data_IF_275586928363
#
_entry.id   IF_275586928363
#
_cell.length_a   1.000
_cell.length_b   1.000
_cell.length_c   1.000
_cell.angle_alpha   90.00
_cell.angle_beta   90.00
_cell.angle_gamma   90.00
#
_symmetry.space_group_name_H-M   'P 1'
#
loop_
_entity.id
_entity.type
_entity.pdbx_description
1 polymer ?
#
# COMPACT_ATOMS: atom_id res chain seq x y z
N UNK A 1 -5.74 24.27 4.78
CA UNK A 1 -6.95 23.54 4.58
C UNK A 1 -7.51 24.69 3.60
N UNK A 2 -7.70 24.02 2.50
CA UNK A 2 -8.25 24.50 1.22
C UNK A 2 -9.85 25.40 1.76
N UNK A 3 -10.24 26.68 0.57
CA UNK A 3 -10.87 27.38 0.96
C UNK A 3 -12.05 26.12 0.45
N UNK A 4 -14.30 26.74 0.76
CA UNK A 4 -15.57 25.84 -0.06
C UNK A 4 -15.37 25.94 -1.35
N UNK A 5 -15.72 24.92 -1.87
CA UNK A 5 -16.14 24.99 -3.26
C UNK A 5 -16.52 25.87 -4.02
N UNK A 6 -17.16 26.47 -3.49
CA UNK A 6 -18.07 27.70 -3.78
C UNK A 6 -17.40 28.86 -3.75
N UNK A 7 -16.34 28.94 -3.27
CA UNK A 7 -15.40 29.91 -3.26
C UNK A 7 -13.70 29.63 -4.01
N UNK A 8 -14.01 28.91 -4.69
CA UNK A 8 -13.05 28.92 -5.89
C UNK A 8 -13.24 28.04 -6.94
N UNK A 9 -12.91 28.75 -8.06
CA UNK A 9 -12.48 28.21 -9.36
C UNK A 9 -11.65 26.97 -9.40
N UNK A 10 -11.06 26.13 -8.86
CA UNK A 10 -10.31 25.24 -9.25
C UNK A 10 -10.32 24.38 -8.21
N UNK A 11 -10.51 23.11 -9.13
CA UNK A 11 -10.79 21.62 -7.85
C UNK A 11 -9.72 21.14 -6.96
N UNK A 12 -9.86 20.47 -6.38
CA UNK A 12 -8.95 20.00 -5.67
C UNK A 12 -7.70 19.35 -6.38
N UNK A 13 -8.34 18.49 -6.86
CA UNK A 13 -7.20 17.70 -7.66
C UNK A 13 -6.37 18.62 -8.58
N UNK A 14 -7.05 19.32 -8.98
CA UNK A 14 -6.15 20.61 -10.11
C UNK A 14 -5.02 21.28 -8.84
N UNK A 15 -5.33 21.33 -7.75
CA UNK A 15 -4.52 22.40 -7.16
C UNK A 15 -3.33 21.30 -6.54
N UNK A 16 -3.62 20.06 -6.30
CA UNK A 16 -3.08 18.89 -5.47
C UNK A 16 -1.93 18.49 -6.86
N UNK A 17 -2.59 18.57 -8.37
CA UNK A 17 -1.34 18.30 -9.43
C UNK A 17 -0.75 19.34 -9.43
N UNK A 18 -0.57 20.56 -9.16
CA UNK A 18 -0.11 21.68 -9.39
C UNK A 18 0.79 21.98 -8.54
N UNK A 19 0.96 21.34 -7.27
CA UNK A 19 1.84 21.06 -6.25
C UNK A 19 3.24 20.50 -6.53
N UNK A 20 2.72 19.19 -6.64
CA UNK A 20 3.66 18.52 -6.90
C UNK A 20 4.94 19.28 -7.69
N UNK A 21 5.36 19.59 -8.78
CA UNK A 21 6.49 20.47 -9.44
C UNK A 21 6.93 21.29 -8.86
N UNK A 22 6.70 21.92 -7.57
CA UNK A 22 6.45 23.00 -6.32
C UNK A 22 7.27 21.86 -5.54
N UNK A 23 7.04 20.78 -4.91
CA UNK A 23 7.43 20.28 -4.07
C UNK A 23 8.73 19.48 -4.04
N UNK A 24 8.42 19.08 -5.55
CA UNK A 24 9.63 18.33 -6.15
C UNK A 24 11.08 19.12 -5.95
N UNK A 25 11.15 20.36 -6.40
CA UNK A 25 12.13 21.03 -6.37
C UNK A 25 12.77 21.11 -4.92
N UNK A 26 12.20 20.56 -3.41
CA UNK A 26 12.39 20.72 -2.71
C UNK A 26 14.23 19.73 -2.10
N UNK A 27 15.15 19.76 -2.55
CA UNK A 27 16.10 18.32 -2.19
C UNK A 27 16.13 17.77 -1.10
N UNK A 28 16.08 16.67 -1.04
CA UNK A 28 16.63 15.92 0.26
C UNK A 28 15.67 14.92 0.97
N UNK A 29 13.81 15.79 0.53
CA UNK A 29 12.62 14.82 0.42
C UNK A 29 11.56 14.76 -0.23
N UNK A 30 11.17 13.46 0.38
CA UNK A 30 10.19 12.52 -1.18
C UNK A 30 8.48 13.42 -0.67
N UNK A 31 8.11 14.31 -1.75
CA UNK A 31 6.51 14.46 -1.32
C UNK A 31 5.48 13.67 -1.86
N UNK A 32 4.57 13.70 -1.26
CA UNK A 32 3.12 12.90 -1.59
C UNK A 32 2.28 14.19 -1.43
N UNK A 33 1.18 14.20 -2.20
CA UNK A 33 -0.20 14.98 -2.15
C UNK A 33 -0.91 14.29 -2.54
N UNK A 34 -1.43 14.07 -0.94
CA UNK A 34 -3.21 12.90 -0.62
C UNK A 34 -3.70 13.34 -1.01
N UNK A 35 -4.70 12.96 -1.40
CA UNK A 35 -6.22 13.50 -1.89
C UNK A 35 -7.00 12.62 -1.05
N UNK A 36 -7.97 12.96 0.13
CA UNK A 36 -8.46 12.28 1.03
C UNK A 36 -9.78 11.78 0.10
N UNK A 37 -10.07 10.36 -0.08
CA UNK A 37 -11.69 9.45 -0.33
C UNK A 37 -12.96 10.07 0.08
N UNK A 38 -13.50 10.73 -0.72
CA UNK A 38 -15.16 10.87 -0.23
C UNK A 38 -15.39 10.07 0.62
N UNK A 39 -15.11 9.05 0.75
CA UNK A 39 -15.74 8.19 1.61
C UNK A 39 -14.45 7.53 2.66
N UNK A 40 -15.18 7.98 3.90
CA UNK A 40 -14.46 7.48 5.58
C UNK A 40 -13.53 6.16 4.88
N UNK A 41 -12.44 6.05 5.18
CA UNK A 41 -11.82 4.42 5.42
C UNK A 41 -11.70 3.52 4.20
N UNK A 42 -12.00 4.33 3.12
CA UNK A 42 -11.16 4.12 1.68
C UNK A 42 -9.75 4.91 1.67
N UNK A 43 -8.35 3.91 1.48
CA UNK A 43 -7.62 4.70 0.59
C UNK A 43 -7.78 5.26 -0.57
N UNK A 44 -7.42 6.34 -0.96
CA UNK A 44 -8.04 7.10 -2.25
C UNK A 44 -7.59 6.79 -3.32
N UNK A 45 -5.99 5.81 -3.29
CA UNK A 45 -5.37 5.13 -4.12
C UNK A 45 -6.05 3.98 -4.83
N UNK A 46 -5.98 4.54 -6.38
CA UNK A 46 -7.35 3.47 -6.95
C UNK A 46 -6.65 2.18 -7.68
N UNK A 47 -5.13 2.24 -7.11
CA UNK A 47 -4.15 0.88 -7.61
C UNK A 47 -3.87 0.67 -6.52
N UNK A 48 -3.75 -0.49 -5.87
CA UNK A 48 -3.14 -1.30 -4.41
C UNK A 48 -2.53 -2.52 -5.00
N UNK A 49 -1.55 -2.87 -4.29
CA UNK A 49 -1.06 -4.16 -4.95
C UNK A 49 -0.40 -4.36 -3.92
N UNK A 50 -0.09 -5.70 -3.55
CA UNK A 50 0.79 -6.11 -2.14
C UNK A 50 1.31 -7.46 -2.60
N UNK A 51 2.88 -7.60 -2.49
CA UNK A 51 3.93 -8.43 -2.72
C UNK A 51 4.37 -9.08 -1.13
N UNK A 52 3.65 -10.40 -1.12
CA UNK A 52 4.10 -11.12 -0.12
C UNK A 52 5.70 -11.91 -0.09
N UNK A 53 6.46 -12.12 0.66
CA UNK A 53 7.74 -13.21 0.81
C UNK A 53 8.34 -13.13 2.24
N UNK A 54 9.32 -13.67 2.17
CA UNK A 54 9.84 -13.95 3.34
C UNK A 54 11.26 -13.01 3.05
N UNK A 55 12.01 -12.62 2.07
CA UNK A 55 13.27 -12.03 2.10
C UNK A 55 12.83 -11.02 2.16
N UNK A 56 13.22 -9.13 2.51
CA UNK A 56 12.98 -8.09 2.91
C UNK A 56 13.23 -7.35 1.90
N UNK A 57 14.92 -7.87 2.18
CA UNK A 57 16.02 -7.72 0.56
C UNK A 57 15.45 -7.24 -0.99
N UNK A 58 14.89 -8.92 -0.66
CA UNK A 58 14.32 -9.57 -2.14
C UNK A 58 13.22 -8.78 -2.45
N UNK A 59 12.43 -8.39 -1.17
CA UNK A 59 10.94 -7.57 -1.59
C UNK A 59 11.53 -6.04 -1.76
N UNK A 60 12.27 -5.37 -1.38
CA UNK A 60 12.57 -4.42 -1.83
C UNK A 60 13.18 -4.19 -3.04
N UNK A 61 13.62 -5.07 -3.44
CA UNK A 61 14.57 -5.58 -4.94
C UNK A 61 13.60 -5.23 -5.92
N UNK A 62 12.33 -6.54 -5.54
CA UNK A 62 11.39 -6.45 -6.28
C UNK A 62 10.66 -5.27 -6.83
N UNK A 63 10.41 -4.60 -5.55
CA UNK A 63 9.75 -3.26 -5.46
C UNK A 63 10.53 -1.84 -6.04
N UNK A 64 11.59 -2.39 -5.91
CA UNK A 64 12.59 -1.17 -7.12
C UNK A 64 12.43 -1.55 -8.78
N UNK A 65 12.33 -2.75 -9.02
CA UNK A 65 12.06 -3.37 -10.52
C UNK A 65 10.31 -3.23 -10.74
N UNK A 66 9.43 -2.86 -10.39
CA UNK A 66 8.52 -2.64 -10.53
C UNK A 66 8.15 -1.17 -10.47
N UNK A 67 8.77 -0.68 -9.51
CA UNK A 67 9.46 1.18 -10.08
C UNK A 67 9.61 1.20 -11.30
N UNK A 68 10.74 1.31 -11.68
CA UNK A 68 11.51 1.42 -12.90
C UNK A 68 10.48 0.74 -14.26
N UNK A 69 10.02 -0.29 -14.31
CA UNK A 69 8.84 -0.67 -15.20
C UNK A 69 7.87 0.40 -15.13
N UNK A 70 6.84 0.30 -13.87
CA UNK A 70 5.88 1.60 -13.96
C UNK A 70 6.24 2.75 -14.69
N UNK A 71 7.21 3.25 -13.89
CA UNK A 71 7.93 4.51 -14.91
C UNK A 71 8.06 4.53 -15.93
N UNK A 72 8.64 3.66 -17.01
CA UNK A 72 8.51 3.18 -18.29
C UNK A 72 6.91 3.25 -19.61
N UNK A 73 6.18 2.74 -18.53
CA UNK A 73 5.59 2.32 -19.25
C UNK A 73 4.57 3.55 -19.55
N UNK A 74 4.13 4.26 -18.80
CA UNK A 74 3.94 6.03 -18.52
C UNK A 74 2.63 6.25 -18.61
N UNK A 75 1.72 4.97 -18.04
CA UNK A 75 0.54 4.91 -17.83
C UNK A 75 0.27 5.05 -16.17
N UNK A 76 0.91 5.20 -15.61
CA UNK A 76 1.01 5.55 -14.14
C UNK A 76 1.69 6.57 -13.51
N UNK A 77 0.80 7.42 -12.76
CA UNK A 77 1.18 8.44 -12.04
C UNK A 77 1.86 8.02 -10.22
N UNK A 78 2.19 8.76 -9.59
CA UNK A 78 2.39 8.87 -8.42
C UNK A 78 2.21 7.24 -7.38
N UNK A 79 3.66 6.91 -8.45
CA UNK A 79 4.36 5.40 -7.48
C UNK A 79 4.48 5.69 -5.99
N UNK A 80 4.57 4.77 -4.96
CA UNK A 80 4.40 4.92 -3.81
C UNK A 80 4.71 3.22 -3.65
N UNK A 81 5.60 3.21 -2.45
CA UNK A 81 5.88 1.70 -1.62
C UNK A 81 6.34 2.33 -0.60
N UNK A 82 5.58 1.38 0.14
CA UNK A 82 5.79 0.94 1.70
C UNK A 82 7.13 0.26 2.62
N UNK A 83 7.58 0.41 1.96
CA UNK A 83 9.05 -0.54 2.01
C UNK A 83 10.49 0.02 1.24
N UNK A 84 10.98 1.11 1.96
CA UNK A 84 11.95 2.13 1.95
C UNK A 84 13.20 1.18 2.29
N UNK A 85 14.05 1.32 2.28
CA UNK A 85 15.52 0.71 2.88
C UNK A 85 16.89 2.28 2.93
N UNK A 86 15.97 2.74 3.64
CA UNK A 86 16.59 4.30 4.07
C UNK A 86 17.40 4.80 5.48
N UNK A 87 17.60 3.49 6.21
CA UNK A 87 17.49 3.81 7.75
C UNK A 87 19.09 3.15 7.79
N UNK A 88 19.96 4.07 7.74
CA UNK A 88 21.29 3.52 7.67
C UNK A 88 21.61 3.06 9.56
N UNK A 89 22.11 1.64 8.92
CA UNK A 89 22.59 0.51 10.27
C UNK A 89 23.93 0.33 10.15
N UNK A 90 24.57 -0.23 11.71
CA UNK A 90 25.77 -1.01 11.69
C UNK A 90 25.43 -2.17 11.55
N UNK A 91 26.07 -3.01 10.97
CA UNK A 91 25.97 -4.94 11.17
C UNK A 91 26.89 -5.36 11.18
N UNK A 92 27.32 -5.81 12.48
CA UNK A 92 28.33 -6.33 13.22
C UNK A 92 28.28 -8.05 13.34
N UNK A 93 29.14 -8.45 12.33
CA UNK A 93 29.00 -9.94 12.59
C UNK A 93 30.74 -10.27 13.21
N UNK A 94 30.47 -11.64 13.57
CA UNK A 94 31.57 -12.22 14.78
C UNK A 94 31.93 -13.05 14.65
N UNK A 95 33.40 -13.09 13.57
CA UNK A 95 34.42 -14.56 13.93
C UNK A 95 34.28 -15.08 14.75
N UNK A 96 33.74 -16.33 14.79
CA UNK A 96 33.62 -17.09 16.19
C UNK A 96 34.67 -17.83 15.96
N UNK A 97 35.41 -18.35 14.91
CA UNK A 97 36.36 -19.35 15.09
C UNK A 97 38.06 -18.71 15.59
N UNK A 98 38.17 -17.39 15.46
CA UNK A 98 39.10 -16.02 16.20
C UNK A 98 38.55 -15.72 17.02
N UNK A 99 37.67 -15.75 17.21
CA UNK A 99 37.26 -15.38 19.33
C UNK A 99 37.47 -16.23 20.01
N UNK A 100 37.34 -17.53 19.61
CA UNK A 100 37.98 -18.48 20.71
C UNK A 100 39.34 -19.03 20.56
N UNK A 101 40.03 -18.86 19.30
CA UNK A 101 41.34 -18.60 19.40
C UNK A 101 42.00 -17.66 20.21
N UNK A 102 41.24 -16.83 20.32
CA UNK A 102 42.09 -15.81 21.25
C UNK A 102 41.28 -15.61 22.50
N UNK A 103 40.32 -16.85 22.77
CA UNK A 103 39.97 -17.00 24.07
C UNK A 103 38.69 -15.91 24.43
N UNK A 104 37.96 -15.37 23.30
CA UNK A 104 36.74 -14.32 24.07
C UNK A 104 35.72 -15.57 23.20
N UNK A 105 34.88 -15.31 24.48
CA UNK A 105 33.52 -15.93 24.05
C UNK A 105 32.39 -14.96 22.98
N UNK A 106 31.42 -15.25 22.04
CA UNK A 106 30.69 -14.36 21.74
C UNK A 106 29.65 -14.04 22.21
N UNK A 107 29.34 -14.39 24.00
CA UNK A 107 29.08 -13.38 24.71
C UNK A 107 29.86 -12.23 25.47
N UNK A 108 30.92 -12.44 25.49
CA UNK A 108 31.94 -11.66 26.19
C UNK A 108 32.02 -10.16 25.40
N UNK A 109 32.19 -10.63 23.99
CA UNK A 109 32.34 -9.47 22.83
C UNK A 109 30.74 -9.18 22.83
N UNK A 110 29.96 -9.84 22.55
CA UNK A 110 28.24 -8.89 22.65
C UNK A 110 28.03 -8.11 24.01
N UNK A 111 28.40 -8.56 24.99
CA UNK A 111 28.43 -7.92 26.51
C UNK A 111 29.28 -6.17 26.78
N UNK A 112 30.58 -6.73 26.16
CA UNK A 112 31.02 -5.33 25.94
C UNK A 112 30.85 -4.55 25.07
N UNK A 113 29.85 -5.08 23.60
CA UNK A 113 29.46 -3.67 22.93
C UNK A 113 28.09 -3.33 23.00
N UNK A 114 27.31 -3.66 23.70
CA UNK A 114 25.80 -3.29 24.83
C UNK A 114 26.54 -2.65 25.43
N UNK A 115 27.54 -3.03 26.95
CA UNK A 115 27.76 -2.33 27.53
C UNK A 115 28.69 -0.93 26.30
N UNK A 116 29.27 -0.97 26.21
CA UNK A 116 30.17 0.32 25.56
C UNK A 116 29.42 1.00 24.53
N UNK A 117 28.62 1.19 23.64
CA UNK A 117 27.64 1.47 22.50
C UNK A 117 26.52 1.48 23.28
N UNK A 118 25.37 0.83 23.57
CA UNK A 118 24.12 0.74 23.87
C UNK A 118 23.52 1.35 25.17
N UNK A 119 24.55 1.26 26.32
CA UNK A 119 24.36 1.23 27.65
C UNK A 119 23.97 -0.37 28.59
N UNK A 120 24.78 0.16 29.22
CA UNK A 120 24.19 -1.25 30.45
C UNK A 120 23.65 -0.73 31.90
N UNK A 121 22.46 -1.03 32.21
CA UNK A 121 22.06 -0.70 33.72
C UNK A 121 22.81 -1.45 34.65
N UNK A 122 24.03 -1.31 35.51
CA UNK A 122 24.64 -2.23 35.95
C UNK A 122 24.36 -2.13 37.46
N UNK A 123 23.72 -1.13 38.10
CA UNK A 123 23.27 -1.33 39.38
C UNK A 123 22.13 0.14 39.52
N UNK A 124 21.58 0.05 40.56
CA UNK A 124 20.81 1.07 41.14
C UNK A 124 21.61 2.11 42.20
N UNK A 125 20.85 3.21 42.68
CA UNK A 125 21.55 3.71 44.19
C UNK A 125 20.00 4.85 44.35
N UNK A 126 20.08 4.87 45.72
CA UNK A 126 18.98 5.54 46.10
C UNK A 126 19.81 7.11 46.97
N UNK A 127 19.08 7.93 46.14
CA UNK A 127 19.24 9.64 46.44
C UNK A 127 17.70 10.41 46.75
N UNK A 128 17.93 11.06 48.00
CA UNK A 128 16.51 11.37 48.32
C UNK A 128 14.82 11.08 48.31
N UNK A 129 15.27 9.10 48.58
CA UNK A 129 14.13 8.49 48.38
C UNK A 129 13.67 8.08 47.14
N UNK A 130 14.52 8.14 46.11
CA UNK A 130 14.59 7.91 44.50
C UNK A 130 15.34 6.96 44.37
N UNK A 131 15.25 6.26 43.71
CA UNK A 131 15.67 5.04 42.90
C UNK A 131 16.40 5.85 41.35
N UNK A 132 17.83 5.72 41.52
CA UNK A 132 18.54 6.03 39.79
C UNK A 132 19.39 4.78 39.44
N UNK A 133 19.03 4.71 38.08
CA UNK A 133 19.82 3.74 37.53
C UNK A 133 21.15 4.14 37.46
N UNK A 134 22.06 3.29 37.62
CA UNK A 134 23.89 3.61 37.21
C UNK A 134 23.57 3.17 35.54
N UNK A 135 24.12 3.52 34.35
CA UNK A 135 24.43 3.38 33.39
C UNK A 135 25.79 3.34 32.81
N UNK A 136 26.31 2.05 32.54
CA UNK A 136 27.75 2.02 32.02
C UNK A 136 27.80 2.47 30.48
N UNK A 137 28.52 3.54 29.80
CA UNK A 137 28.63 3.33 28.43
C UNK A 137 29.80 4.58 28.16
N UNK A 138 30.03 4.36 26.91
CA UNK A 138 31.13 5.32 26.22
C UNK A 138 30.75 6.51 26.24
N UNK A 139 32.04 7.54 26.16
CA UNK A 139 30.94 9.16 26.14
C UNK A 139 30.55 8.71 24.51
N UNK A 140 29.60 9.91 24.24
CA UNK A 140 29.18 10.17 22.98
C UNK A 140 29.93 10.57 21.74
N UNK A 141 31.25 11.28 21.80
CA UNK A 141 32.01 11.34 21.01
C UNK A 141 32.95 10.46 21.01
N UNK A 142 33.28 9.38 21.71
CA UNK A 142 33.63 8.01 21.65
C UNK A 142 32.90 6.79 20.90
N UNK A 143 31.70 7.12 20.42
CA UNK A 143 30.79 6.09 19.79
C UNK A 143 29.98 6.38 18.59
N UNK A 144 30.70 7.66 18.15
CA UNK A 144 29.90 8.54 17.40
C UNK A 144 30.07 7.91 15.48
N UNK A 145 31.30 7.39 15.14
CA UNK A 145 31.52 6.53 14.07
C UNK A 145 31.74 4.64 14.15
N UNK A 146 31.45 4.33 13.18
CA UNK A 146 32.07 2.98 13.10
C UNK A 146 33.52 2.80 13.53
N UNK A 147 34.26 3.36 13.26
CA UNK A 147 35.59 3.90 13.55
C UNK A 147 36.16 3.64 14.89
N UNK A 148 35.04 4.20 15.68
CA UNK A 148 35.14 4.20 17.15
C UNK A 148 35.22 2.64 17.32
N UNK A 149 34.09 1.63 17.21
CA UNK A 149 33.51 0.28 17.41
C UNK A 149 35.28 -0.30 17.21
N UNK A 150 36.08 -0.83 16.17
CA UNK A 150 37.52 -1.27 16.00
C UNK A 150 38.43 -0.74 16.84
N UNK A 151 38.49 0.37 17.56
CA UNK A 151 39.23 0.87 18.65
C UNK A 151 39.06 0.52 19.80
N UNK A 152 38.01 -0.85 20.04
CA UNK A 152 37.30 -1.04 21.39
C UNK A 152 38.08 -2.57 21.62
N UNK A 153 38.19 -2.88 23.17
CA UNK A 153 38.59 -4.03 23.19
C UNK A 153 37.94 -4.85 24.20
N UNK A 154 37.76 -6.28 24.00
CA UNK A 154 37.31 -7.10 25.12
C UNK A 154 38.47 -7.49 25.93
N UNK A 155 37.91 -8.21 27.20
CA UNK A 155 38.61 -8.86 27.65
C UNK A 155 38.43 -10.38 27.73
N UNK A 156 39.70 -10.92 27.25
CA UNK A 156 40.34 -12.44 27.00
C UNK A 156 41.02 -13.06 28.28
N UNK A 157 41.25 -14.66 27.66
CA UNK A 157 41.81 -15.05 29.00
C UNK A 157 43.42 -14.60 28.85
N UNK A 158 43.96 -14.26 27.80
CA UNK A 158 45.13 -13.46 27.94
C UNK A 158 45.24 -11.93 28.12
N UNK A 159 44.24 -11.28 28.21
CA UNK A 159 44.34 -9.79 28.04
C UNK A 159 43.50 -9.43 27.65
N UNK A 160 43.50 -7.73 27.10
CA UNK A 160 42.71 -6.98 26.25
C UNK A 160 42.73 -7.28 24.73
N UNK A 161 42.05 -7.67 23.97
CA UNK A 161 42.13 -8.10 22.82
C UNK A 161 41.23 -6.88 21.88
N UNK A 162 41.70 -5.95 20.83
CA UNK A 162 41.39 -5.45 20.06
C UNK A 162 39.85 -5.98 19.67
N UNK A 163 38.95 -5.28 19.33
CA UNK A 163 37.41 -6.12 19.09
C UNK A 163 37.67 -6.19 17.22
N UNK A 164 38.57 -5.12 16.54
CA UNK A 164 39.12 -5.90 15.01
C UNK A 164 39.43 -6.77 14.81
N UNK A 165 40.13 -7.41 15.77
CA UNK A 165 40.49 -8.76 15.15
C UNK A 165 39.69 -9.52 15.14
N UNK A 166 37.89 -9.46 15.62
CA UNK A 166 37.35 -10.51 15.93
C UNK A 166 36.32 -10.24 15.09
N UNK A 167 36.10 -8.78 15.22
CA UNK A 167 34.67 -8.67 14.19
C UNK A 167 34.53 -7.43 13.32
N UNK A 168 33.82 -8.26 12.14
CA UNK A 168 33.61 -7.20 10.85
C UNK A 168 32.36 -6.16 11.48
N UNK A 169 32.54 -4.94 11.03
CA UNK A 169 31.61 -3.62 10.72
C UNK A 169 31.13 -3.20 9.74
N UNK A 170 30.08 -3.80 9.15
CA UNK A 170 29.47 -3.08 8.22
C UNK A 170 28.64 -2.33 8.20
N UNK A 171 28.32 -0.78 7.24
CA UNK A 171 27.54 -0.07 7.36
C UNK A 171 26.44 -0.84 5.98
N UNK A 172 25.07 -1.03 6.58
CA UNK A 172 24.25 -0.91 5.54
C UNK A 172 22.83 -0.05 5.90
N UNK A 173 21.66 -0.04 4.64
CA UNK A 173 20.60 0.17 5.29
C UNK A 173 19.46 -0.77 4.55
N UNK A 174 18.43 -0.87 6.19
CA UNK A 174 17.68 -1.51 6.52
C UNK A 174 16.03 -0.61 6.46
N UNK A 175 14.99 -1.09 6.14
CA UNK A 175 13.97 -0.33 6.13
C UNK A 175 13.08 -0.22 7.56
N UNK A 176 12.69 1.20 7.62
CA UNK A 176 12.45 1.74 8.84
C UNK A 176 11.21 0.54 9.49
N UNK A 177 10.63 0.42 8.68
CA UNK A 177 9.49 -0.62 9.42
C UNK A 177 9.50 -1.81 8.54
N UNK A 178 8.95 -2.92 8.78
CA UNK A 178 8.81 -3.63 8.72
C UNK A 178 7.24 -4.14 8.24
N UNK A 179 6.55 -3.86 7.06
CA UNK A 179 5.27 -4.06 6.93
C UNK A 179 5.34 -5.72 6.28
N UNK A 180 3.92 -6.10 7.49
CA UNK A 180 3.22 -7.87 7.08
C UNK A 180 1.41 -7.54 6.45
N UNK A 181 0.91 -7.86 5.54
CA UNK A 181 0.22 -8.05 5.52
C UNK A 181 0.00 -9.55 5.62
N UNK A 182 -1.21 -10.16 6.48
CA UNK A 182 -1.53 -12.08 6.66
C UNK A 182 -0.97 -12.31 7.37
N UNK A 183 0.28 -11.61 8.45
CA UNK A 183 1.21 -12.04 9.08
C UNK A 183 2.68 -13.00 7.66
N UNK A 184 2.36 -12.47 6.83
CA UNK A 184 3.40 -12.26 6.04
C UNK A 184 4.43 -10.81 6.09
N UNK A 185 5.52 -11.26 5.18
CA UNK A 185 6.57 -9.79 5.29
C UNK A 185 5.73 -9.65 3.75
N UNK A 186 5.58 -8.05 3.36
CA UNK A 186 4.98 -7.54 2.35
C UNK A 186 5.36 -6.20 2.36
N UNK A 187 5.47 -5.89 1.04
CA UNK A 187 5.63 -4.50 0.39
C UNK A 187 4.25 -4.30 -0.29
N UNK A 188 3.63 -3.05 0.09
CA UNK A 188 2.59 -2.52 -0.26
C UNK A 188 2.86 -1.10 -1.43
N UNK A 189 2.57 -1.80 -2.93
CA UNK A 189 2.45 -0.77 -3.93
C UNK A 189 0.80 0.06 -3.92
N UNK A 190 1.52 0.88 -4.26
CA UNK A 190 0.03 2.06 -4.65
C UNK A 190 0.49 3.24 -5.47
N UNK A 191 -0.62 3.21 -6.45
CA UNK A 191 -0.28 4.24 -7.75
C UNK A 191 -1.44 4.54 -8.19
N UNK A 192 -1.78 5.63 -8.99
CA UNK A 192 -2.40 6.49 -9.73
C UNK A 192 -2.58 5.93 -10.82
N UNK A 193 -3.60 6.14 -11.99
CA UNK A 193 -2.92 6.47 -13.40
C UNK A 193 -3.27 7.83 -13.78
N UNK A 194 -2.62 7.50 -15.10
CA UNK A 194 -3.00 9.15 -15.76
C UNK A 194 -4.42 9.47 -16.72
N UNK A 195 -4.70 10.56 -16.32
CA UNK A 195 -6.02 11.07 -17.04
C UNK A 195 -6.53 10.23 -18.57
N UNK A 196 -7.31 9.31 -18.01
CA UNK A 196 -8.13 8.92 -19.34
C UNK A 196 -7.66 7.27 -19.60
N UNK A 197 -7.16 6.85 -18.63
CA UNK A 197 -6.63 5.35 -18.21
C UNK A 197 -7.73 4.27 -17.28
N UNK A 198 -8.29 3.95 -17.93
CA UNK A 198 -9.20 3.18 -16.79
C UNK A 198 -8.53 2.17 -15.64
N UNK A 199 -8.85 1.99 -14.63
CA UNK A 199 -8.68 1.49 -13.37
C UNK A 199 -8.19 0.45 -13.58
N UNK A 200 -9.02 -0.75 -14.24
CA UNK A 200 -9.37 -1.64 -14.71
C UNK A 200 -7.85 -2.40 -15.44
N UNK A 201 -7.65 -1.24 -16.59
CA UNK A 201 -6.38 -1.25 -17.08
C UNK A 201 -5.23 -1.40 -16.47
N UNK A 202 -5.01 -0.05 -15.46
CA UNK A 202 -4.01 -0.03 -14.84
C UNK A 202 -3.97 -1.18 -13.64
N UNK A 203 -5.16 -1.61 -13.38
CA UNK A 203 -4.62 -2.85 -12.31
C UNK A 203 -4.31 -4.25 -13.07
N UNK A 204 -4.63 -4.47 -14.11
CA UNK A 204 -4.63 -5.87 -14.82
C UNK A 204 -2.71 -5.06 -15.23
N UNK A 205 -2.43 -3.88 -15.97
CA UNK A 205 -0.92 -3.56 -16.31
C UNK A 205 -0.13 -3.80 -15.07
N UNK A 206 -0.09 -3.49 -13.67
CA UNK A 206 0.63 -3.18 -12.61
C UNK A 206 0.22 -5.10 -12.58
N UNK A 207 -0.27 -5.80 -12.21
CA UNK A 207 -0.41 -6.87 -11.99
C UNK A 207 0.67 -7.85 -12.75
N UNK A 208 0.40 -7.49 -14.25
CA UNK A 208 1.45 -8.08 -15.22
C UNK A 208 2.56 -7.58 -15.02
N UNK A 209 2.69 -6.69 -14.90
CA UNK A 209 4.56 -6.39 -14.17
C UNK A 209 4.92 -6.73 -13.07
N UNK A 210 4.02 -6.88 -11.89
CA UNK A 210 5.08 -7.33 -10.85
C UNK A 210 4.72 -8.98 -10.81
N UNK A 211 3.99 -9.84 -11.55
CA UNK A 211 4.51 -11.24 -11.70
C UNK A 211 5.53 -11.22 -12.78
N UNK A 212 5.61 -10.49 -13.28
CA UNK A 212 7.10 -10.82 -14.00
C UNK A 212 8.65 -10.55 -13.34
N UNK A 213 8.17 -9.50 -12.53
CA UNK A 213 8.82 -9.00 -11.57
C UNK A 213 9.60 -10.45 -10.49
N UNK A 214 8.31 -11.27 -10.03
CA UNK A 214 8.69 -11.95 -9.37
C UNK A 214 9.33 -13.14 -9.44
N UNK A 215 10.50 -13.21 -8.95
CA UNK A 215 11.14 -14.68 -8.90
C UNK A 215 10.95 -16.23 -8.99
N UNK A 216 10.89 -17.02 -10.09
CA UNK A 216 10.16 -18.50 -10.51
C UNK A 216 10.36 -19.14 -9.32
N UNK A 217 10.95 -18.91 -8.35
CA UNK A 217 10.94 -19.83 -6.81
C UNK A 217 11.15 -18.52 -5.73
N UNK A 218 10.59 -19.13 -4.49
CA UNK A 218 10.62 -18.29 -3.01
C UNK A 218 9.28 -18.47 -2.28
N UNK A 219 8.10 -18.71 -2.97
CA UNK A 219 7.25 -18.13 -2.37
C UNK A 219 6.77 -16.98 -2.22
N UNK A 220 6.64 -15.94 -3.14
CA UNK A 220 6.18 -14.49 -3.45
C UNK A 220 5.10 -14.43 -4.41
N UNK A 221 4.22 -13.54 -4.04
CA UNK A 221 2.74 -13.72 -4.55
C UNK A 221 2.60 -12.18 -4.37
N UNK A 222 1.53 -12.45 -5.46
CA UNK A 222 1.29 -10.77 -5.95
C UNK A 222 -0.53 -10.87 -5.45
N UNK A 223 -0.90 -9.68 -4.46
CA UNK A 223 -2.36 -9.56 -4.24
C UNK A 223 -2.64 -8.78 -4.21
N UNK A 224 -4.06 -8.43 -5.02
CA UNK A 224 -4.80 -7.08 -4.23
C UNK A 224 -5.76 -6.46 -3.40
N UNK A 225 -5.33 -5.52 -2.74
CA UNK A 225 -5.59 -4.85 -1.61
C UNK A 225 -6.45 -3.76 -2.00
N UNK A 226 -7.01 -2.93 -1.00
CA UNK A 226 -7.96 -1.80 -0.90
C UNK A 226 -8.95 -1.97 -1.74
N UNK A 227 -9.19 -0.77 -2.60
CA UNK A 227 -10.01 -0.74 -3.40
C UNK A 227 -10.08 -1.81 -4.70
N UNK A 228 -8.60 -2.04 -5.06
CA UNK A 228 -8.29 -2.87 -6.21
C UNK A 228 -8.84 -4.45 -6.02
N UNK A 229 -8.95 -4.82 -4.51
CA UNK A 229 -9.63 -6.12 -4.47
C UNK A 229 -10.83 -5.53 -4.26
N UNK A 230 -11.38 -4.97 -3.80
CA UNK A 230 -12.99 -4.66 -3.81
C UNK A 230 -13.73 -4.37 -5.22
N UNK A 231 -13.18 -3.93 -6.31
CA UNK A 231 -13.04 -3.95 -8.09
C UNK A 231 -13.49 -5.21 -8.30
N UNK A 232 -12.13 -6.36 -8.16
CA UNK A 232 -12.19 -7.69 -8.29
C UNK A 232 -13.47 -8.40 -7.90
N UNK A 233 -13.51 -8.27 -6.84
CA UNK A 233 -14.31 -9.44 -5.78
C UNK A 233 -15.71 -8.65 -6.15
N UNK A 234 -15.96 -7.68 -6.25
CA UNK A 234 -17.62 -7.19 -7.08
C UNK A 234 -17.85 -7.42 -8.01
N UNK A 235 -16.88 -7.18 -8.80
CA UNK A 235 -17.15 -7.34 -10.23
C UNK A 235 -18.00 -9.17 -10.78
N UNK A 236 -17.72 -9.70 -10.24
CA UNK A 236 -18.56 -11.33 -10.28
C UNK A 236 -19.55 -11.09 -9.55
N UNK A 237 -19.37 -10.61 -8.44
CA UNK A 237 -21.01 -10.66 -7.57
C UNK A 237 -22.39 -9.63 -7.94
N UNK A 238 -21.79 -8.29 -8.71
CA UNK A 238 -22.48 -7.38 -8.85
C UNK A 238 -23.08 -8.35 -10.15
N UNK A 239 -22.32 -9.07 -11.37
CA UNK A 239 -22.74 -8.94 -12.15
C UNK A 239 -24.10 -10.72 -12.03
N UNK A 240 -23.77 -11.42 -11.08
CA UNK A 240 -24.61 -12.36 -10.92
C UNK A 240 -26.47 -11.83 -10.08
N UNK A 241 -25.87 -10.86 -9.09
CA UNK A 241 -26.90 -9.96 -8.92
C UNK A 241 -27.95 -9.29 -9.45
N UNK A 242 -27.00 -8.82 -10.48
CA UNK A 242 -27.51 -8.21 -11.76
C UNK A 242 -28.39 -8.67 -12.07
N UNK A 243 -27.79 -9.64 -12.79
CA UNK A 243 -28.86 -10.78 -13.34
C UNK A 243 -29.86 -11.30 -12.45
N UNK A 244 -29.72 -11.42 -11.51
CA UNK A 244 -30.56 -12.42 -10.78
C UNK A 244 -31.71 -10.51 -11.12
N UNK A 245 -31.70 -9.51 -10.43
CA UNK A 245 -32.66 -8.31 -9.93
C UNK A 245 -33.21 -8.80 -11.24
N UNK A 246 -33.16 -8.84 -12.27
CA UNK A 246 -33.73 -8.66 -13.80
C UNK A 246 -34.69 -9.67 -13.63
N UNK A 247 -34.30 -11.13 -13.27
CA UNK A 247 -35.16 -12.24 -13.16
C UNK A 247 -35.89 -11.79 -12.21
N UNK A 248 -36.02 -11.65 -10.94
CA UNK A 248 -36.43 -11.30 -10.22
C UNK A 248 -38.06 -10.53 -10.47
N UNK A 249 -37.45 -9.02 -11.06
CA UNK A 249 -38.17 -8.14 -11.44
C UNK A 249 -39.18 -7.97 -12.93
N UNK A 250 -38.90 -9.13 -13.45
CA UNK A 250 -39.14 -9.49 -14.46
C UNK A 250 -40.62 -10.75 -14.09
N UNK A 251 -40.56 -11.29 -12.70
CA UNK A 251 -41.46 -12.40 -12.38
C UNK A 251 -42.34 -11.46 -11.65
N UNK A 252 -41.97 -10.52 -11.08
CA UNK A 252 -42.66 -9.68 -10.19
C UNK A 252 -43.73 -9.07 -11.25
N UNK A 253 -43.03 -8.12 -11.88
CA UNK A 253 -43.98 -7.82 -13.74
C UNK A 253 -45.02 -8.89 -13.58
N UNK A 254 -44.41 -10.07 -14.30
CA UNK A 254 -45.59 -11.10 -14.39
C UNK A 254 -46.62 -11.24 -14.08
N UNK A 255 -46.19 -11.20 -12.55
CA UNK A 255 -47.39 -11.61 -11.35
C UNK A 255 -48.25 -10.58 -11.68
N UNK A 256 -47.62 -9.41 -11.60
CA UNK A 256 -48.63 -7.86 -10.99
C UNK A 256 -49.14 -7.73 -12.44
N UNK A 257 -48.94 -8.13 -13.52
CA UNK A 257 -49.86 -7.56 -14.46
C UNK A 257 -50.39 -8.43 -15.26
N UNK A 258 -50.25 -9.94 -14.57
CA UNK A 258 -51.26 -10.79 -14.91
C UNK A 258 -50.95 -11.54 -16.73
N UNK A 259 -49.70 -11.16 -16.92
CA UNK A 259 -49.21 -11.04 -18.03
C UNK A 259 -47.65 -11.20 -18.74
N UNK A 260 -47.36 -12.18 -19.58
CA UNK A 260 -45.91 -12.04 -19.81
C UNK A 260 -45.28 -11.68 -21.02
N UNK A 261 -46.05 -10.71 -21.33
CA UNK A 261 -45.92 -10.00 -22.39
C UNK A 261 -45.78 -8.41 -21.74
N UNK A 262 -46.38 -7.73 -21.11
CA UNK A 262 -46.49 -6.20 -20.68
C UNK A 262 -44.49 -6.25 -20.03
N UNK A 263 -44.13 -7.10 -19.42
CA UNK A 263 -43.02 -6.91 -18.27
C UNK A 263 -41.52 -7.05 -19.49
N UNK A 264 -41.81 -7.79 -20.39
CA UNK A 264 -41.49 -7.40 -21.50
C UNK A 264 -41.04 -5.74 -21.91
N UNK A 265 -41.98 -5.55 -22.43
CA UNK A 265 -41.91 -4.03 -22.91
C UNK A 265 -41.16 -3.12 -21.86
N UNK A 266 -41.47 -3.53 -20.57
CA UNK A 266 -40.73 -2.39 -19.58
C UNK A 266 -39.42 -3.01 -19.60
N UNK A 267 -39.52 -4.21 -19.58
CA UNK A 267 -37.64 -4.63 -19.26
C UNK A 267 -37.09 -3.91 -20.48
N UNK A 268 -37.29 -3.69 -21.93
CA UNK A 268 -37.00 -2.56 -22.72
C UNK A 268 -35.97 -1.40 -22.35
N UNK A 269 -36.96 -0.84 -22.04
CA UNK A 269 -37.01 0.79 -21.40
C UNK A 269 -35.66 0.79 -20.09
N UNK A 270 -35.60 -0.90 -19.67
CA UNK A 270 -34.02 -0.97 -18.22
C UNK A 270 -33.17 -1.27 -19.45
N UNK A 271 -32.82 -2.00 -20.53
CA UNK A 271 -31.86 -2.09 -21.40
C UNK A 271 -31.46 -0.57 -22.19
N UNK A 272 -32.33 0.11 -22.69
CA UNK A 272 -31.91 1.33 -23.42
C UNK A 272 -31.69 2.51 -22.50
N UNK A 273 -32.05 2.02 -20.96
CA UNK A 273 -31.39 3.36 -19.84
C UNK A 273 -29.65 2.68 -19.42
N UNK A 274 -29.75 1.44 -19.61
CA UNK A 274 -28.10 1.05 -19.12
C UNK A 274 -27.56 1.47 -20.66
N UNK A 275 -27.83 1.24 -21.72
CA UNK A 275 -26.76 2.06 -22.64
C UNK A 275 -27.12 3.40 -23.08
N UNK A 276 -28.13 4.09 -21.94
CA UNK A 276 -28.07 5.40 -21.85
C UNK A 276 -27.12 6.03 -21.23
N UNK A 277 -26.68 5.08 -19.85
CA UNK A 277 -25.40 5.43 -18.82
C UNK A 277 -24.49 5.18 -19.17
N UNK A 278 -24.18 4.37 -20.09
CA UNK A 278 -22.80 4.09 -21.01
C UNK A 278 -22.60 4.91 -21.92
N UNK A 279 -23.46 5.35 -22.78
CA UNK A 279 -23.35 6.64 -23.41
C UNK A 279 -22.99 7.66 -22.46
N UNK A 280 -23.45 7.98 -21.39
CA UNK A 280 -23.55 9.27 -20.66
C UNK A 280 -21.58 9.49 -19.98
N UNK A 281 -21.71 8.26 -19.74
CA UNK A 281 -19.94 7.80 -18.73
C UNK A 281 -19.17 8.17 -19.74
N UNK A 282 -19.29 7.32 -21.53
CA UNK A 282 -18.27 7.67 -22.65
C UNK A 282 -18.07 9.56 -22.87
N UNK A 283 -19.39 9.96 -22.93
CA UNK A 283 -19.59 11.49 -23.77
C UNK A 283 -18.84 12.20 -22.77
N UNK A 284 -18.99 11.81 -21.14
CA UNK A 284 -18.65 13.05 -20.08
C UNK A 284 -16.42 12.26 -19.44
N UNK A 285 -16.38 11.49 -20.96
CA UNK A 285 -14.87 10.57 -20.32
C UNK A 285 -14.84 10.90 -18.81
N UNK A 286 -15.64 9.58 -18.32
CA UNK A 286 -15.78 9.22 -16.85
C UNK A 286 -15.47 7.46 -17.29
N UNK A 287 -15.00 6.92 -16.20
CA UNK A 287 -14.14 5.45 -16.68
C UNK A 287 -15.20 4.95 -15.74
N UNK A 288 -15.25 3.35 -15.87
CA UNK A 288 -16.71 2.74 -15.56
C UNK A 288 -15.63 1.98 -14.00
N UNK A 289 -15.81 2.93 -12.79
CA UNK A 289 -15.64 2.42 -11.22
C UNK A 289 -16.56 1.95 -10.80
N UNK A 290 -16.58 1.80 -9.37
CA UNK A 290 -17.31 1.17 -8.38
C UNK A 290 -18.71 1.73 -8.29
N UNK A 291 -18.29 2.93 -8.18
CA UNK A 291 -19.34 3.68 -7.95
C UNK A 291 -20.60 3.90 -9.40
N UNK A 292 -19.67 4.02 -10.50
CA UNK A 292 -20.47 3.67 -11.63
C UNK A 292 -21.27 2.66 -11.65
N UNK A 293 -20.62 1.11 -11.06
CA UNK A 293 -21.45 0.12 -11.21
C UNK A 293 -22.79 0.61 -10.25
N UNK A 294 -22.43 0.66 -8.80
CA UNK A 294 -23.44 0.76 -7.97
C UNK A 294 -24.37 1.60 -8.79
N UNK A 295 -24.16 2.98 -9.51
CA UNK A 295 -25.39 4.15 -9.72
C UNK A 295 -26.04 3.09 -11.02
N UNK A 296 -25.49 2.42 -11.67
CA UNK A 296 -25.98 1.46 -12.96
C UNK A 296 -27.24 0.75 -12.17
N UNK A 297 -26.65 -0.10 -10.78
CA UNK A 297 -28.01 -0.60 -10.09
C UNK A 297 -29.50 0.07 -9.84
N UNK A 298 -28.42 1.10 -9.27
CA UNK A 298 -29.92 1.97 -8.74
C UNK A 298 -30.64 2.66 -10.42
N UNK A 299 -30.07 2.69 -11.11
CA UNK A 299 -30.86 3.22 -12.51
C UNK A 299 -31.77 1.89 -12.24
N UNK A 300 -31.59 0.78 -12.29
CA UNK A 300 -32.46 -0.34 -12.88
C UNK A 300 -33.58 0.17 -12.04
N UNK A 301 -33.60 0.20 -11.03
CA UNK A 301 -34.73 0.54 -9.98
C UNK A 301 -35.81 1.25 -10.23
N UNK A 302 -34.92 2.56 -10.69
CA UNK A 302 -35.56 4.00 -10.95
C UNK A 302 -36.56 3.88 -12.19
N UNK A 303 -35.87 3.36 -13.05
CA UNK A 303 -36.39 3.47 -15.03
C UNK A 303 -37.84 2.20 -14.44
N UNK A 304 -37.38 1.15 -14.27
CA UNK A 304 -38.13 -0.01 -13.98
C UNK A 304 -39.61 0.91 -12.99
N UNK A 305 -39.66 1.21 -11.71
CA UNK A 305 -40.58 1.93 -11.25
C UNK A 305 -41.30 2.95 -12.23
N UNK A 306 -40.45 4.04 -13.09
CA UNK A 306 -41.30 4.70 -13.92
C UNK A 306 -41.92 4.20 -15.09
N UNK A 307 -41.48 3.09 -15.33
CA UNK A 307 -42.27 2.53 -16.80
C UNK A 307 -43.34 1.70 -16.37
N UNK A 308 -42.97 1.12 -14.83
CA UNK A 308 -44.71 0.26 -14.57
C UNK A 308 -45.79 1.31 -14.44
N UNK A 309 -45.41 2.47 -14.01
CA UNK A 309 -46.81 3.89 -13.44
C UNK A 309 -47.10 3.86 -15.33
N UNK A 310 -46.17 4.18 -16.15
CA UNK A 310 -46.95 4.42 -17.61
C UNK A 310 -47.29 3.15 -18.04
N UNK A 311 -46.78 2.14 -17.88
CA UNK A 311 -47.70 0.60 -18.66
C UNK A 311 -49.11 0.94 -18.07
N UNK A 312 -49.19 1.09 -16.45
CA UNK A 312 -50.58 0.92 -15.93
C UNK A 312 -51.15 2.17 -16.00
N UNK A 313 -51.03 2.93 -16.20
CA UNK A 313 -51.60 4.09 -16.94
C UNK A 313 -52.48 3.74 -18.49
N UNK A 314 -51.47 3.54 -19.08
CA UNK A 314 -51.75 3.23 -20.04
C UNK A 314 -52.87 1.94 -20.36
N UNK A 315 -52.94 1.44 -19.74
CA UNK A 315 -54.04 0.27 -19.65
C UNK A 315 -55.08 0.66 -18.86
N UNK A 316 -55.22 1.33 -18.34
CA UNK A 316 -56.25 1.97 -17.76
C UNK A 316 -57.10 3.16 -18.41
N UNK A 317 -56.63 3.39 -19.73
CA UNK A 317 -57.24 4.66 -20.90
C UNK A 317 -57.51 3.01 -21.81
#
# INVERSE_FOLDING_TARGET
QLVPRGERDRSQSEIAKSLGPVLDKVPGITTYVLEPSPMRGFNSDPIEIVIQGYDVEELARISDEIEREVEADGIFSDFRTNLVLNKPQLEVSIDRDRASDLGLSVRDISTTLQILLGGLDISTFKLEGETYNVIAQLRRYERQTPRHLLSLFARGNGGLIPLVAVVEARETTVPRELPHFDRLRAVTITADVEDGVSQAEGLRRIYEIAERSLPLSGGYQVLFSGEAEKFFESSNSLLFAYLLAIVVVYLVLAAQFESFVYPIAIMVAVFLSFTGALLALEVTGRTLNIFSKIGIVMLVGLVTKNSILIVEFANQL
#
